data_IF_814071835018
#
_entry.id   IF_814071835018
#
_cell.length_a   1.000
_cell.length_b   1.000
_cell.length_c   1.000
_cell.angle_alpha   90.00
_cell.angle_beta   90.00
_cell.angle_gamma   90.00
#
_symmetry.space_group_name_H-M   'P 1'
#
loop_
_entity.id
_entity.type
_entity.pdbx_description
1 polymer ?
#
# COMPACT_ATOMS: atom_id res chain seq x y z
N UNK A 1 1.16 12.21 11.22
CA UNK A 1 0.90 11.89 10.04
C UNK A 1 1.61 12.63 9.30
N UNK A 2 2.17 12.26 8.01
CA UNK A 2 2.72 13.28 7.19
C UNK A 2 1.85 13.45 6.08
N UNK A 3 0.96 14.66 5.54
CA UNK A 3 -0.04 14.69 5.28
C UNK A 3 0.47 15.40 3.95
N UNK A 4 0.67 15.11 2.95
CA UNK A 4 1.06 15.64 1.58
C UNK A 4 -0.28 15.91 0.73
N UNK A 5 -0.82 17.50 1.39
CA UNK A 5 -1.78 18.49 0.63
C UNK A 5 -1.17 18.84 -0.41
N UNK A 6 -2.34 19.12 -1.49
CA UNK A 6 -2.18 19.98 -2.68
C UNK A 6 -2.17 21.45 -1.83
N UNK A 7 -1.66 22.57 -2.23
CA UNK A 7 -1.90 24.08 -2.24
C UNK A 7 -3.23 24.77 -2.54
N UNK A 8 -3.97 23.73 -3.26
CA UNK A 8 -5.52 24.37 -3.45
C UNK A 8 -6.60 23.34 -2.52
N UNK A 9 -6.54 22.55 -1.96
CA UNK A 9 -7.04 21.66 -1.14
C UNK A 9 -8.42 22.28 0.02
N UNK A 10 -9.05 22.15 -0.40
CA UNK A 10 -10.59 22.70 0.26
C UNK A 10 -11.07 21.96 1.15
N UNK A 11 -11.13 20.37 1.09
CA UNK A 11 -11.19 19.70 2.53
C UNK A 11 -9.97 19.47 3.01
N UNK A 12 -9.59 20.07 3.66
CA UNK A 12 -8.31 19.34 4.64
C UNK A 12 -8.72 18.78 5.86
N UNK A 13 -7.50 18.18 6.29
CA UNK A 13 -7.73 17.63 7.67
C UNK A 13 -8.73 18.79 8.60
N UNK A 14 -8.00 19.71 8.59
CA UNK A 14 -8.35 21.15 9.99
C UNK A 14 -10.17 21.13 9.08
N UNK A 15 -10.17 21.55 8.37
CA UNK A 15 -11.67 21.79 7.85
C UNK A 15 -12.79 20.75 8.25
N UNK A 16 -12.04 19.23 7.89
CA UNK A 16 -13.08 18.28 8.08
C UNK A 16 -13.12 17.73 9.91
N UNK A 17 -12.25 18.37 10.44
CA UNK A 17 -12.27 18.28 11.86
C UNK A 17 -13.29 19.96 12.23
N UNK A 18 -12.93 20.82 11.92
CA UNK A 18 -14.08 22.01 11.95
C UNK A 18 -15.48 21.51 11.62
N UNK A 19 -15.77 21.03 10.62
CA UNK A 19 -17.32 20.60 10.02
C UNK A 19 -17.66 19.48 11.07
N UNK A 20 -17.08 18.68 11.46
CA UNK A 20 -17.32 18.25 12.38
C UNK A 20 -17.58 18.41 14.25
N UNK A 21 -16.81 19.37 14.43
CA UNK A 21 -17.04 20.19 15.58
C UNK A 21 -18.32 21.24 15.76
N UNK A 22 -18.86 21.34 14.43
CA UNK A 22 -19.86 22.64 13.86
C UNK A 22 -21.09 22.35 15.15
N UNK A 23 -22.23 23.05 15.90
CA UNK A 23 -23.03 22.76 16.67
C UNK A 23 -23.98 22.14 16.05
N UNK A 24 -25.31 21.00 16.53
CA UNK A 24 -26.01 21.33 15.62
C UNK A 24 -26.78 21.78 15.01
N UNK A 25 -26.84 23.40 15.77
CA UNK A 25 -27.88 24.69 15.52
C UNK A 25 -27.45 24.85 14.57
N UNK A 26 -25.76 24.71 13.23
CA UNK A 26 -25.64 25.33 12.10
C UNK A 26 -26.23 24.29 11.08
N UNK A 27 -26.38 24.65 10.11
CA UNK A 27 -27.41 23.69 9.03
C UNK A 27 -26.00 23.63 8.42
N UNK A 28 -25.89 22.65 7.68
CA UNK A 28 -25.58 21.95 6.01
C UNK A 28 -24.65 23.07 5.22
N UNK A 29 -26.03 23.58 4.61
CA UNK A 29 -25.80 24.57 3.87
C UNK A 29 -25.42 26.09 3.92
N UNK A 30 -25.47 26.44 5.78
CA UNK A 30 -24.39 27.61 6.28
C UNK A 30 -22.95 26.96 5.87
N UNK A 31 -22.84 25.71 6.88
CA UNK A 31 -21.46 25.49 6.50
C UNK A 31 -20.71 25.30 5.14
N UNK A 32 -21.56 24.83 4.07
CA UNK A 32 -21.48 24.60 2.66
C UNK A 32 -20.96 26.03 2.04
N UNK A 33 -21.33 27.12 2.41
CA UNK A 33 -21.68 28.01 1.79
C UNK A 33 -20.22 28.82 2.39
N UNK A 34 -19.85 28.61 4.36
CA UNK A 34 -18.61 29.17 4.44
C UNK A 34 -17.23 28.32 4.09
N UNK A 35 -17.33 27.47 3.52
CA UNK A 35 -16.13 26.36 3.47
C UNK A 35 -16.03 26.47 1.55
N UNK A 36 -16.84 27.15 0.81
CA UNK A 36 -17.43 26.60 -1.07
C UNK A 36 -16.71 24.77 -1.32
N UNK A 37 -17.89 24.77 -0.16
CA UNK A 37 -17.65 23.15 -1.28
C UNK A 37 -19.42 22.84 -0.76
N UNK A 38 -19.69 21.52 -1.35
CA UNK A 38 -21.31 21.20 -1.94
C UNK A 38 -21.71 20.78 -0.46
N UNK A 39 -23.02 21.00 0.22
CA UNK A 39 -23.53 20.51 1.21
C UNK A 39 -23.44 19.10 1.14
N UNK A 40 -23.33 17.91 0.21
CA UNK A 40 -23.28 16.30 0.58
C UNK A 40 -21.83 16.43 1.14
N UNK A 41 -20.73 17.40 0.57
CA UNK A 41 -19.47 16.99 0.93
C UNK A 41 -19.53 17.15 2.86
N UNK A 42 -20.22 18.66 2.83
CA UNK A 42 -20.46 18.96 4.56
C UNK A 42 -21.07 17.65 5.20
N UNK A 43 -22.29 17.27 4.98
CA UNK A 43 -22.86 15.76 5.34
C UNK A 43 -22.05 14.79 5.24
N UNK A 44 -21.63 14.49 4.91
CA UNK A 44 -20.73 13.55 4.56
C UNK A 44 -18.86 13.37 5.70
N UNK A 45 -18.47 14.54 5.25
CA UNK A 45 -17.77 15.00 6.96
C UNK A 45 -18.20 14.91 7.94
N UNK A 46 -19.52 15.43 8.40
CA UNK A 46 -20.02 15.98 9.45
C UNK A 46 -20.39 14.43 10.20
N UNK A 47 -20.64 13.70 9.41
CA UNK A 47 -21.59 12.23 10.01
C UNK A 47 -20.21 11.01 9.85
N UNK A 48 -19.15 11.91 9.23
CA UNK A 48 -18.04 10.41 9.37
C UNK A 48 -17.10 10.54 10.69
N UNK A 49 -16.66 9.02 11.35
CA UNK A 49 -15.90 9.24 12.50
C UNK A 49 -14.54 9.21 12.18
N UNK A 50 -14.03 9.92 11.15
CA UNK A 50 -12.65 9.96 10.97
C UNK A 50 -12.57 11.22 10.28
N UNK A 51 -11.42 12.37 10.36
CA UNK A 51 -11.31 13.23 10.11
C UNK A 51 -9.87 13.17 8.06
N UNK A 52 -9.36 11.47 8.37
CA UNK A 52 -8.88 11.20 7.50
C UNK A 52 -8.83 10.09 6.55
N UNK A 53 -8.35 10.26 5.33
CA UNK A 53 -8.98 9.52 4.09
C UNK A 53 -8.70 8.06 4.55
N UNK A 54 -8.89 7.40 4.14
CA UNK A 54 -8.84 5.83 4.50
C UNK A 54 -7.84 5.23 3.23
N UNK A 55 -7.00 4.31 3.56
CA UNK A 55 -6.57 4.07 2.46
C UNK A 55 -6.99 3.41 1.45
N UNK A 56 -6.48 4.06 -0.18
CA UNK A 56 -7.38 3.45 -1.30
C UNK A 56 -6.78 2.46 -1.91
N UNK A 57 -6.04 1.43 -1.05
CA UNK A 57 -5.16 -0.08 -1.03
C UNK A 57 -6.88 -0.70 -0.89
N UNK A 58 -6.76 -1.85 -1.89
CA UNK A 58 -7.63 -2.51 -1.82
C UNK A 58 -7.47 -3.72 -0.55
N UNK A 59 -8.49 -4.37 -0.07
CA UNK A 59 -8.45 -4.52 1.42
C UNK A 59 -7.81 -6.21 0.65
N UNK A 60 -8.39 -6.58 -0.28
CA UNK A 60 -8.06 -8.52 -0.40
C UNK A 60 -7.31 -7.74 -2.12
N UNK A 61 -6.18 -8.14 -1.89
CA UNK A 61 -5.28 -7.80 -3.23
C UNK A 61 -5.83 -9.13 -3.93
N UNK A 62 -5.77 -8.93 -5.20
CA UNK A 62 -6.08 -10.44 -6.02
C UNK A 62 -4.66 -10.59 -6.67
N UNK A 63 -4.32 -11.46 -6.33
CA UNK A 63 -2.78 -11.95 -5.95
C UNK A 63 -2.94 -13.05 -7.11
N UNK A 64 -2.17 -13.19 -8.17
CA UNK A 64 -2.17 -14.41 -8.85
C UNK A 64 -1.52 -15.57 -8.43
N UNK A 65 -0.44 -15.51 -7.43
CA UNK A 65 -0.36 -16.98 -6.48
C UNK A 65 -0.95 -16.78 -5.43
N UNK A 66 -1.46 -18.30 -5.29
CA UNK A 66 -2.25 -18.66 -4.06
C UNK A 66 -0.65 -18.72 -2.81
N UNK A 67 -1.22 -18.22 -1.53
CA UNK A 67 -0.74 -17.87 -0.12
C UNK A 67 0.43 -18.93 0.07
N UNK A 68 0.13 -20.10 -0.31
CA UNK A 68 1.18 -21.26 -0.44
C UNK A 68 2.62 -21.22 -1.39
N UNK A 69 1.86 -20.77 -2.55
CA UNK A 69 2.82 -20.67 -3.79
C UNK A 69 3.28 -18.98 -3.60
N UNK A 70 3.07 -18.07 -2.79
CA UNK A 70 3.95 -16.71 -2.09
C UNK A 70 4.94 -17.48 -1.41
N UNK A 71 4.37 -18.25 -0.32
CA UNK A 71 5.75 -18.93 0.63
C UNK A 71 6.43 -19.40 -0.03
N UNK A 72 6.42 -20.04 -1.01
CA UNK A 72 7.12 -21.21 -1.70
C UNK A 72 8.18 -19.85 -2.66
N UNK A 73 7.79 -18.77 -2.93
CA UNK A 73 8.17 -17.93 -3.51
C UNK A 73 8.91 -17.06 -3.01
N UNK A 74 8.92 -16.52 -1.87
CA UNK A 74 9.60 -16.05 -0.86
C UNK A 74 11.01 -16.94 -0.32
N UNK A 75 10.36 -18.17 -0.02
CA UNK A 75 11.66 -19.36 0.65
C UNK A 75 12.96 -19.43 -0.48
N UNK A 76 12.79 -19.81 -1.82
CA UNK A 76 13.18 -19.75 -3.01
C UNK A 76 14.10 -18.19 -3.23
N UNK A 77 13.39 -17.16 -2.96
CA UNK A 77 14.28 -15.65 -2.91
C UNK A 77 15.20 -15.76 -1.65
N UNK A 78 14.90 -16.27 -0.62
CA UNK A 78 15.65 -16.22 0.35
C UNK A 78 16.63 -16.94 0.67
N UNK A 79 16.80 -18.68 0.12
CA UNK A 79 17.21 -19.50 -0.02
C UNK A 79 18.32 -19.48 -1.74
N UNK A 80 17.79 -19.41 -2.21
CA UNK A 80 18.46 -19.22 -3.83
C UNK A 80 19.63 -17.53 -4.16
N UNK A 81 18.50 -16.59 -3.44
CA UNK A 81 19.20 -15.22 -3.86
C UNK A 81 18.99 -14.94 -5.66
N UNK A 82 17.98 -15.72 -6.27
CA UNK A 82 17.79 -15.49 -7.79
C UNK A 82 17.46 -14.07 -7.99
N UNK A 83 17.78 -13.43 -8.58
CA UNK A 83 17.34 -12.71 -9.82
C UNK A 83 15.87 -12.43 -9.82
N UNK A 84 15.56 -11.32 -10.33
CA UNK A 84 13.54 -10.89 -10.21
C UNK A 84 13.41 -11.78 -11.64
N UNK A 85 14.69 -11.92 -12.64
CA UNK A 85 13.87 -12.96 -13.62
C UNK A 85 14.24 -13.95 -13.96
N UNK A 86 15.33 -14.63 -13.07
CA UNK A 86 15.06 -16.09 -12.74
C UNK A 86 14.17 -16.70 -11.96
N UNK A 87 13.91 -15.49 -10.82
CA UNK A 87 13.08 -16.47 -10.05
C UNK A 87 11.61 -16.46 -10.66
N UNK A 88 11.31 -15.35 -11.65
CA UNK A 88 10.30 -15.69 -12.34
C UNK A 88 10.25 -16.84 -13.53
N UNK A 89 11.56 -17.26 -14.26
CA UNK A 89 11.68 -18.50 -15.09
C UNK A 89 11.22 -19.27 -13.80
N UNK A 90 11.59 -19.66 -12.69
CA UNK A 90 11.45 -21.02 -11.72
C UNK A 90 9.86 -20.74 -11.15
N UNK A 91 9.76 -19.44 -11.08
CA UNK A 91 8.12 -19.51 -10.23
C UNK A 91 7.10 -19.95 -11.63
N UNK A 92 7.39 -19.48 -12.63
CA UNK A 92 6.74 -19.69 -13.93
C UNK A 92 6.55 -21.32 -14.15
N UNK A 93 7.22 -21.90 -14.01
CA UNK A 93 7.68 -23.59 -14.54
C UNK A 93 7.30 -24.44 -13.41
N UNK A 94 7.58 -24.00 -12.31
CA UNK A 94 6.81 -25.16 -11.05
C UNK A 94 5.45 -24.33 -10.31
N UNK A 95 5.03 -23.08 -10.18
CA UNK A 95 4.04 -22.66 -9.66
C UNK A 95 3.07 -22.12 -10.30
N UNK A 96 3.06 -21.31 -11.51
CA UNK A 96 2.50 -20.94 -12.08
C UNK A 96 2.24 -19.96 -13.44
N UNK A 97 2.03 -20.42 -14.61
CA UNK A 97 2.60 -20.51 -15.99
C UNK A 97 2.17 -19.08 -16.58
N UNK A 98 0.89 -18.52 -15.96
CA UNK A 98 0.84 -17.25 -16.16
C UNK A 98 0.96 -16.27 -15.10
N UNK A 99 2.30 -16.47 -14.89
CA UNK A 99 2.90 -15.57 -13.60
C UNK A 99 3.59 -14.43 -14.29
N UNK A 100 2.77 -12.98 -14.29
CA UNK A 100 3.34 -11.90 -14.83
C UNK A 100 4.72 -11.02 -14.06
N UNK A 101 5.87 -10.83 -14.42
CA UNK A 101 6.77 -9.97 -13.80
C UNK A 101 6.35 -9.04 -12.67
N UNK A 102 5.32 -8.37 -13.25
CA UNK A 102 4.84 -7.19 -12.65
C UNK A 102 4.01 -7.90 -10.97
N UNK A 103 3.65 -8.91 -11.45
CA UNK A 103 2.95 -9.85 -9.98
C UNK A 103 3.47 -10.24 -9.14
N UNK A 104 4.73 -10.86 -9.74
CA UNK A 104 6.05 -11.31 -8.92
C UNK A 104 6.65 -9.84 -7.95
N UNK A 105 6.94 -8.73 -8.73
CA UNK A 105 7.72 -7.75 -8.16
C UNK A 105 7.05 -6.95 -7.31
N UNK A 106 5.10 -6.81 -7.44
CA UNK A 106 4.22 -6.72 -6.40
C UNK A 106 4.27 -7.70 -4.85
N UNK A 107 4.73 -8.94 -5.05
CA UNK A 107 4.80 -9.99 -4.22
C UNK A 107 5.69 -9.21 -3.24
N UNK A 108 7.19 -9.03 -3.82
CA UNK A 108 8.47 -9.12 -3.24
C UNK A 108 7.99 -7.83 -2.88
N UNK A 109 7.79 -6.15 -2.83
CA UNK A 109 7.36 -5.48 -2.92
C UNK A 109 6.78 -5.68 -1.17
N UNK A 110 5.47 -6.30 -1.62
CA UNK A 110 4.35 -6.31 -0.41
C UNK A 110 5.26 -7.21 0.39
N UNK A 111 5.78 -7.94 0.33
CA UNK A 111 6.60 -8.72 1.42
C UNK A 111 7.48 -8.23 2.30
N UNK A 112 7.96 -7.02 1.87
CA UNK A 112 9.37 -6.55 2.10
C UNK A 112 10.60 -7.18 1.93
N UNK A 113 10.79 -7.95 0.69
CA UNK A 113 11.65 -8.54 0.80
C UNK A 113 12.91 -7.77 -0.45
N UNK A 114 13.88 -8.00 0.35
CA UNK A 114 15.04 -6.91 0.24
C UNK A 114 15.49 -7.68 -1.22
N UNK A 115 16.12 -6.31 -1.71
CA UNK A 115 16.74 -6.14 -3.19
C UNK A 115 17.73 -7.23 -2.97
N UNK A 116 18.70 -7.91 -4.55
CA UNK A 116 19.52 -8.58 -4.22
C UNK A 116 20.95 -8.34 -3.42
N UNK A 117 21.05 -6.06 -3.91
CA UNK A 117 22.25 -5.84 -3.39
C UNK A 117 22.36 -5.88 -2.42
N UNK A 118 20.93 -5.58 -1.72
CA UNK A 118 21.01 -5.67 0.00
C UNK A 118 21.09 -7.06 0.35
N UNK A 119 20.70 -8.31 0.16
CA UNK A 119 21.46 -9.68 0.44
C UNK A 119 22.87 -9.90 0.29
N UNK A 120 23.35 -9.23 -0.67
CA UNK A 120 24.53 -9.87 -0.80
C UNK A 120 25.18 -8.76 -0.02
N UNK A 121 24.92 -7.68 0.27
CA UNK A 121 25.71 -7.01 1.55
C UNK A 121 25.43 -7.94 2.63
N UNK A 122 24.17 -7.83 3.16
CA UNK A 122 24.04 -8.88 4.49
C UNK A 122 24.83 -10.23 4.38
N UNK A 123 25.17 -11.15 3.28
CA UNK A 123 25.96 -11.97 3.27
C UNK A 123 27.55 -11.86 3.73
N UNK A 124 28.07 -10.63 2.89
CA UNK A 124 29.15 -10.21 3.26
C UNK A 124 29.63 -9.90 4.46
N UNK A 125 28.30 -9.38 5.22
CA UNK A 125 28.63 -8.82 6.83
C UNK A 125 28.25 -10.03 7.53
N UNK A 126 27.63 -11.22 7.01
CA UNK A 126 27.48 -12.52 7.96
C UNK A 126 28.48 -13.84 7.96
N UNK A 127 29.49 -13.75 6.81
CA UNK A 127 30.66 -14.30 6.79
C UNK A 127 30.05 -15.36 6.67
N UNK A 128 28.72 -16.30 5.46
CA UNK A 128 27.86 -17.31 5.21
C UNK A 128 29.04 -17.46 3.92
N UNK A 129 29.36 -18.52 3.82
CA UNK A 129 30.27 -18.75 2.18
C UNK A 129 28.81 -19.36 1.55
N UNK A 130 29.13 -19.06 0.41
CA UNK A 130 28.35 -20.28 -0.94
C UNK A 130 28.38 -21.58 -0.29
N UNK A 131 27.11 -22.43 -0.18
CA UNK A 131 27.18 -23.63 -0.76
C UNK A 131 28.07 -24.07 -1.96
N UNK A 132 29.18 -24.22 -2.21
CA UNK A 132 30.06 -25.02 -3.42
C UNK A 132 29.31 -26.13 -3.74
#
# INVERSE_FOLDING_TARGET
MDIKLHKTATTTPRIRKEIQQAPASVSDSELARRYHVSCPTIARWRYRSTQHDRPHTRHNLLATLSPVQEEIVVALRDYLRLSVDDLLVVAKEFLHSELSRSALQRLLRRRGLPSLAALEKQESATGRPMLD
#
